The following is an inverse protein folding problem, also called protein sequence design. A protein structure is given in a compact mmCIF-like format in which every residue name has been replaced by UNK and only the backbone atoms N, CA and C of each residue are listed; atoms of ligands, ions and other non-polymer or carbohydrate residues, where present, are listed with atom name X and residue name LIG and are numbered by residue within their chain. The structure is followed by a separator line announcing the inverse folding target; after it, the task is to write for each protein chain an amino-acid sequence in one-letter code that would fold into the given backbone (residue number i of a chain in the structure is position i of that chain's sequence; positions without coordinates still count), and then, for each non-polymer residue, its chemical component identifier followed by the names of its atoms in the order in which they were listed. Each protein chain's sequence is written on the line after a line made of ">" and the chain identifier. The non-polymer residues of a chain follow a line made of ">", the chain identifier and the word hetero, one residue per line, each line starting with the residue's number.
data_IF_370435770113
#
_entry.id   IF_370435770113
#
_cell.length_a   1.000
_cell.length_b   1.000
_cell.length_c   1.000
_cell.angle_alpha   90.00
_cell.angle_beta   90.00
_cell.angle_gamma   90.00
#
_symmetry.space_group_name_H-M   'P 1'
#
loop_
_entity.id
_entity.type
_entity.pdbx_description
1 polymer ?
#
# COMPACT_ATOMS: atom_id res chain seq x y z
N UNK A 1 22.76 -2.00 -34.58
CA UNK A 1 21.46 -2.96 -33.79
C UNK A 1 21.23 -2.30 -32.38
N UNK A 2 21.71 -2.46 -31.47
CA UNK A 2 20.81 -1.71 -30.16
C UNK A 2 20.72 -0.85 -30.23
N UNK A 3 21.24 0.29 -30.36
CA UNK A 3 20.39 1.97 -31.38
C UNK A 3 18.96 2.05 -31.80
N UNK A 4 18.90 0.82 -32.70
CA UNK A 4 18.03 0.53 -33.12
C UNK A 4 16.36 0.04 -33.12
N UNK A 5 16.71 -0.74 -32.20
CA UNK A 5 15.55 -1.66 -30.96
C UNK A 5 15.47 -0.75 -29.77
N UNK A 6 16.42 0.50 -29.42
CA UNK A 6 15.93 1.01 -28.87
C UNK A 6 14.83 2.29 -29.07
N UNK A 7 15.34 2.82 -30.14
CA UNK A 7 14.29 3.73 -30.69
C UNK A 7 13.04 3.42 -31.90
N UNK A 8 12.95 2.36 -31.61
CA UNK A 8 11.75 1.46 -32.61
C UNK A 8 9.94 1.80 -31.93
N UNK A 9 10.17 2.67 -30.95
CA UNK A 9 9.01 2.70 -29.60
C UNK A 9 8.68 4.35 -29.99
N UNK A 10 10.13 4.91 -30.36
CA UNK A 10 10.12 6.66 -30.23
C UNK A 10 9.02 7.55 -30.46
N UNK A 11 7.93 6.91 -31.12
CA UNK A 11 6.73 7.64 -31.90
C UNK A 11 5.75 7.70 -30.76
N UNK A 12 5.51 6.25 -30.58
CA UNK A 12 4.37 6.07 -29.07
C UNK A 12 5.10 6.54 -27.84
N UNK A 13 6.21 6.54 -27.32
CA UNK A 13 6.83 7.50 -26.30
C UNK A 13 6.84 8.94 -26.34
N UNK A 14 6.61 9.25 -27.66
CA UNK A 14 6.74 10.87 -27.84
C UNK A 14 5.03 11.04 -27.38
N UNK A 15 4.55 10.25 -28.09
CA UNK A 15 2.90 10.60 -27.39
C UNK A 15 2.45 10.22 -26.27
N UNK A 16 2.75 9.57 -25.09
CA UNK A 16 3.26 9.05 -23.91
C UNK A 16 3.46 9.98 -23.05
N UNK A 17 4.35 10.66 -23.65
CA UNK A 17 5.43 11.90 -23.03
C UNK A 17 4.60 13.37 -23.30
N UNK A 18 3.57 13.49 -24.24
CA UNK A 18 2.74 14.74 -24.21
C UNK A 18 1.64 14.78 -23.89
N UNK A 19 1.04 13.13 -23.40
CA UNK A 19 0.00 12.67 -22.53
C UNK A 19 0.25 12.94 -21.26
N UNK A 20 1.71 13.05 -20.47
CA UNK A 20 1.77 13.17 -19.17
C UNK A 20 2.53 14.47 -18.67
N UNK A 21 2.93 15.41 -19.66
CA UNK A 21 3.46 16.57 -19.92
C UNK A 21 1.68 17.26 -19.78
N UNK A 22 0.87 17.09 -20.16
CA UNK A 22 -0.06 17.70 -19.94
C UNK A 22 -1.09 17.91 -18.68
N UNK A 23 -0.70 16.78 -18.15
CA UNK A 23 -1.04 16.53 -16.59
C UNK A 23 -0.28 16.95 -15.57
N UNK A 24 1.35 16.61 -15.54
CA UNK A 24 2.12 16.86 -14.98
C UNK A 24 3.38 17.68 -15.87
N UNK A 25 3.62 18.72 -15.33
CA UNK A 25 5.09 19.56 -15.43
C UNK A 25 5.75 19.33 -16.07
N UNK A 26 6.81 19.07 -17.06
CA UNK A 26 8.04 18.44 -17.49
C UNK A 26 9.18 18.73 -16.70
N UNK A 27 9.03 20.20 -16.20
CA UNK A 27 10.10 20.23 -14.85
C UNK A 27 10.18 19.39 -13.26
N UNK A 28 8.90 18.81 -13.18
CA UNK A 28 8.79 18.07 -11.89
C UNK A 28 8.99 16.55 -12.42
N UNK A 29 8.73 16.18 -13.43
CA UNK A 29 9.20 14.24 -13.96
C UNK A 29 10.66 14.52 -13.91
N UNK A 30 11.54 15.09 -14.85
CA UNK A 30 13.02 15.37 -14.18
C UNK A 30 13.85 15.37 -12.87
N UNK A 31 12.99 15.37 -11.83
CA UNK A 31 13.34 15.66 -10.44
C UNK A 31 13.87 14.22 -10.10
N UNK A 32 12.68 13.20 -10.95
CA UNK A 32 12.56 12.20 -9.96
C UNK A 32 13.81 11.06 -11.26
N UNK A 33 14.02 10.02 -10.58
CA UNK A 33 14.88 8.72 -11.15
C UNK A 33 14.19 8.07 -11.65
N UNK A 34 13.82 7.14 -13.29
CA UNK A 34 12.84 6.38 -14.04
C UNK A 34 11.65 5.98 -12.34
N UNK A 35 12.87 5.10 -11.56
CA UNK A 35 12.56 4.21 -10.24
C UNK A 35 11.32 5.06 -9.27
N UNK A 36 11.86 6.22 -9.55
CA UNK A 36 10.73 7.46 -8.40
C UNK A 36 9.38 7.17 -9.06
N UNK A 37 10.11 7.62 -10.24
CA UNK A 37 8.68 7.75 -10.96
C UNK A 37 7.99 6.56 -11.08
N UNK A 38 8.21 5.19 -11.07
CA UNK A 38 7.88 4.27 -11.47
C UNK A 38 7.09 4.19 -9.83
N UNK A 39 7.45 4.61 -8.81
CA UNK A 39 7.25 4.55 -7.13
C UNK A 39 5.94 5.18 -7.08
N UNK A 40 6.27 6.39 -7.88
CA UNK A 40 5.31 7.67 -7.30
C UNK A 40 3.77 7.09 -8.17
N UNK A 41 3.51 6.53 -9.39
CA UNK A 41 2.71 6.21 -10.10
C UNK A 41 2.34 4.87 -9.55
N UNK A 42 2.67 3.60 -9.52
CA UNK A 42 2.59 2.69 -9.04
C UNK A 42 2.38 2.23 -7.94
N UNK A 43 3.33 2.85 -7.10
CA UNK A 43 3.42 2.72 -5.66
C UNK A 43 4.60 1.97 -5.74
N UNK A 44 4.98 1.44 -4.29
CA UNK A 44 6.30 0.47 -4.09
C UNK A 44 5.51 -0.91 -4.34
N UNK A 45 6.99 -2.00 -4.56
CA UNK A 45 6.29 -3.58 -4.66
C UNK A 45 6.20 -4.31 -3.51
N UNK A 46 7.10 -3.34 -2.36
CA UNK A 46 6.70 -4.01 -1.06
C UNK A 46 6.15 -3.36 -0.08
N UNK A 47 5.49 -3.60 0.62
CA UNK A 47 4.34 -3.18 1.52
C UNK A 47 5.60 -2.85 2.84
N UNK A 48 5.64 -1.23 2.93
CA UNK A 48 6.25 -0.99 4.69
C UNK A 48 5.21 -0.89 5.37
N UNK A 49 5.51 -2.53 6.25
CA UNK A 49 4.53 -2.38 7.42
C UNK A 49 5.25 -1.73 8.52
N UNK A 50 6.08 -0.93 8.51
CA UNK A 50 6.11 0.14 9.59
C UNK A 50 5.28 1.15 9.16
N UNK A 51 5.69 1.85 7.70
CA UNK A 51 4.69 2.90 7.51
C UNK A 51 3.04 2.64 8.16
N UNK A 52 2.68 1.38 7.74
CA UNK A 52 1.17 0.92 7.77
C UNK A 52 0.75 0.69 9.46
N UNK A 53 1.59 0.46 10.36
CA UNK A 53 1.92 0.49 11.85
C UNK A 53 1.86 1.49 12.49
N UNK A 54 2.29 2.60 11.62
CA UNK A 54 2.22 3.98 12.18
C UNK A 54 0.89 4.54 12.03
N UNK A 55 0.34 4.46 10.95
CA UNK A 55 -0.88 5.02 10.30
C UNK A 55 -2.06 4.07 11.35
N UNK A 56 -2.05 2.92 11.97
CA UNK A 56 -3.11 2.24 12.24
C UNK A 56 -3.38 2.81 13.60
N UNK A 57 -4.60 3.09 13.82
CA UNK A 57 -5.54 3.05 15.24
C UNK A 57 -6.11 1.67 15.62
N UNK A 58 -5.82 2.00 16.89
CA UNK A 58 -6.25 1.07 18.05
C UNK A 58 -7.92 1.39 18.78
N UNK A 59 -8.80 0.32 18.35
CA UNK A 59 -10.03 0.92 19.16
C UNK A 59 -10.46 -0.80 20.27
N UNK A 60 -11.69 0.00 20.88
CA UNK A 60 -12.07 -1.30 21.60
C UNK A 60 -11.21 -1.26 22.88
N UNK A 61 -11.04 -2.15 23.07
CA UNK A 61 -9.88 -3.11 24.35
C UNK A 61 -8.47 -2.86 23.61
N UNK A 62 -8.41 -3.18 22.78
CA UNK A 62 -6.81 -3.10 22.19
C UNK A 62 -5.96 -1.56 22.42
N UNK A 63 -5.03 -1.83 22.52
CA UNK A 63 -3.92 -1.05 22.38
C UNK A 63 -2.49 -1.32 21.63
N UNK A 64 -1.60 -0.60 21.20
CA UNK A 64 -0.67 -1.23 20.71
C UNK A 64 0.38 -2.33 21.18
N UNK A 65 0.28 -2.20 22.00
CA UNK A 65 1.32 -3.66 23.09
C UNK A 65 0.29 -4.77 23.36
N UNK A 66 -1.18 -4.64 22.82
CA UNK A 66 -2.31 -5.49 23.53
C UNK A 66 -1.43 -7.55 22.84
N UNK A 67 -0.92 -8.24 23.49
CA UNK A 67 -0.75 -9.56 22.71
C UNK A 67 -1.51 -9.58 21.73
N UNK A 68 -2.64 -9.52 21.03
CA UNK A 68 -3.30 -10.16 20.36
C UNK A 68 -2.53 -8.93 18.78
N UNK A 69 -2.50 -7.93 19.38
CA UNK A 69 -1.86 -6.70 18.13
C UNK A 69 -0.39 -6.99 17.39
N UNK A 70 0.29 -7.41 18.94
CA UNK A 70 1.76 -7.39 18.62
C UNK A 70 2.08 -8.68 17.53
N UNK A 71 1.37 -10.05 17.95
CA UNK A 71 0.99 -11.50 17.49
C UNK A 71 0.64 -10.95 15.86
N UNK A 72 -0.37 -10.26 15.75
CA UNK A 72 -0.89 -9.98 14.43
C UNK A 72 0.51 -9.26 13.64
N UNK A 73 1.06 -8.32 13.85
CA UNK A 73 2.18 -7.64 13.08
C UNK A 73 3.42 -8.68 13.19
N UNK A 74 4.00 -9.29 14.10
CA UNK A 74 4.87 -10.38 13.71
C UNK A 74 4.43 -11.54 12.55
N UNK A 75 2.82 -11.67 12.40
CA UNK A 75 2.45 -12.81 11.37
C UNK A 75 2.64 -11.88 10.19
N UNK A 76 1.73 -11.06 9.93
CA UNK A 76 1.85 -10.01 8.97
C UNK A 76 3.36 -9.82 8.27
N UNK A 77 4.29 -9.21 9.21
CA UNK A 77 5.84 -8.78 8.61
C UNK A 77 6.35 -10.38 8.53
N UNK A 78 6.64 -11.38 8.92
CA UNK A 78 7.13 -12.59 8.97
C UNK A 78 6.65 -13.91 8.07
N UNK A 79 5.24 -13.64 8.51
CA UNK A 79 5.09 -15.24 7.90
C UNK A 79 4.05 -14.85 6.44
N UNK A 80 4.05 -13.95 6.23
CA UNK A 80 3.38 -13.19 4.66
C UNK A 80 4.39 -13.18 4.20
N UNK A 81 4.30 -13.86 2.15
CA UNK A 81 4.70 -13.48 1.63
C UNK A 81 4.22 -11.71 0.88
N UNK A 82 4.94 -11.20 -0.14
CA UNK A 82 4.72 -9.88 -0.57
C UNK A 82 3.20 -10.16 -1.08
N UNK A 83 2.87 -11.11 -2.17
CA UNK A 83 1.74 -11.37 -2.54
C UNK A 83 0.70 -11.41 -1.42
N UNK A 84 0.52 -12.48 -0.24
CA UNK A 84 0.12 -12.31 0.72
C UNK A 84 0.32 -11.24 1.53
N UNK A 85 0.96 -10.01 1.41
CA UNK A 85 0.54 -8.74 1.81
C UNK A 85 -0.18 -8.05 0.93
N UNK A 86 0.10 -7.88 -0.51
CA UNK A 86 -0.77 -7.55 -1.33
C UNK A 86 -2.41 -7.52 -1.17
N UNK A 87 -2.83 -8.63 -1.00
CA UNK A 87 -3.79 -9.33 -0.61
C UNK A 87 -4.20 -8.81 0.47
N UNK A 88 -3.76 -9.05 1.46
CA UNK A 88 -4.06 -8.63 2.76
C UNK A 88 -4.39 -6.93 2.73
N UNK A 89 -3.80 -6.21 2.17
CA UNK A 89 -3.67 -4.53 1.42
C UNK A 89 -5.26 -4.50 0.92
N UNK A 90 -5.03 -5.13 -0.34
CA UNK A 90 -6.17 -4.89 -0.94
C UNK A 90 -7.16 -5.72 -0.27
N UNK A 91 -7.68 -6.48 0.59
CA UNK A 91 -8.80 -6.73 1.65
C UNK A 91 -9.20 -5.66 2.67
N UNK A 92 -7.85 -5.10 3.16
CA UNK A 92 -8.31 -3.94 4.49
C UNK A 92 -8.68 -2.74 3.80
N UNK A 93 -8.23 -2.06 2.81
CA UNK A 93 -8.02 -0.93 2.28
C UNK A 93 -8.86 -0.81 0.83
N UNK A 94 -8.53 -1.96 0.29
CA UNK A 94 -9.09 -1.95 -1.13
C UNK A 94 -8.20 -1.26 -2.25
N UNK A 95 -6.96 -1.39 -1.66
CA UNK A 95 -5.78 -1.08 -2.87
C UNK A 95 -4.32 -1.65 -3.12
N UNK A 96 -3.93 -1.99 -3.78
CA UNK A 96 -2.57 -2.94 -3.87
C UNK A 96 -1.59 -2.24 -3.23
N UNK A 97 -1.79 -0.59 -3.16
CA UNK A 97 -0.21 0.06 -2.34
C UNK A 97 -0.38 1.00 -1.49
N UNK A 98 0.08 1.27 -0.62
CA UNK A 98 0.60 1.97 0.31
C UNK A 98 0.77 3.37 -0.37
N UNK A 99 0.17 4.29 0.34
CA UNK A 99 0.86 5.85 -0.31
C UNK A 99 2.10 6.09 0.69
N UNK A 100 2.96 7.14 -0.05
CA UNK A 100 4.28 7.50 -0.46
C UNK A 100 4.56 7.91 1.42
N UNK A 101 3.77 8.62 2.00
CA UNK A 101 4.10 9.31 2.76
C UNK A 101 2.92 9.53 3.81
N UNK A 102 3.24 9.47 5.68
CA UNK A 102 2.03 9.58 6.30
C UNK A 102 1.23 10.67 5.81
N UNK A 103 1.79 11.73 5.43
CA UNK A 103 0.72 12.67 5.23
C UNK A 103 -0.64 12.76 3.81
N UNK A 104 -0.36 11.53 3.28
CA UNK A 104 -0.62 11.24 1.97
C UNK A 104 -1.90 10.16 2.24
N UNK A 105 -1.93 9.36 3.74
CA UNK A 105 -3.17 8.53 4.65
C UNK A 105 -4.38 9.15 4.40
N UNK A 106 -5.22 9.12 3.58
CA UNK A 106 -6.85 9.76 3.65
C UNK A 106 -7.76 9.10 4.86
N UNK A 107 -7.05 7.68 5.81
CA UNK A 107 -7.78 7.45 6.39
C UNK A 107 -7.23 6.19 7.07
N UNK A 108 -6.83 6.35 8.15
CA UNK A 108 -5.67 5.40 9.27
C UNK A 108 -6.53 4.12 9.05
N UNK A 109 -5.68 2.96 9.21
CA UNK A 109 -6.40 1.25 9.17
C UNK A 109 -6.74 1.04 10.80
N UNK A 110 -7.83 1.05 11.18
CA UNK A 110 -8.45 0.58 12.64
C UNK A 110 -8.29 -1.07 12.68
N UNK A 111 -7.82 -1.20 13.90
CA UNK A 111 -7.92 -2.87 14.49
C UNK A 111 -8.68 -2.86 15.98
N UNK A 112 -9.63 -3.13 16.20
CA UNK A 112 -10.76 -3.29 16.92
C UNK A 112 -11.19 -4.45 17.46
N UNK A 113 -11.37 -4.94 18.95
CA UNK A 113 -12.09 -5.68 19.52
C UNK A 113 -13.52 -6.03 18.79
N UNK A 114 -13.86 -6.99 18.36
CA UNK A 114 -15.13 -7.41 17.96
C UNK A 114 -16.16 -7.95 19.20
N UNK A 115 -17.31 -6.70 19.89
CA UNK A 115 -17.19 -6.98 21.23
C UNK A 115 -18.51 -8.10 20.87
N UNK A 116 -19.22 -8.40 19.63
CA UNK A 116 -20.32 -9.16 19.64
C UNK A 116 -20.68 -10.27 18.97
N UNK A 117 -19.07 -11.29 19.28
CA UNK A 117 -19.55 -12.92 19.12
C UNK A 117 -19.47 -13.23 20.10
N UNK A 118 -21.13 -14.42 20.28
CA UNK A 118 -21.32 -14.69 21.94
C UNK A 118 -20.22 -16.55 21.52
N UNK A 119 -19.88 -16.46 20.65
CA UNK A 119 -19.07 -18.15 20.40
C UNK A 119 -17.56 -17.97 20.31
N UNK A 120 -16.44 -18.96 20.08
CA UNK A 120 -15.57 -19.37 20.61
C UNK A 120 -15.02 -18.17 20.01
N UNK A 121 -13.93 -17.18 20.37
CA UNK A 121 -13.17 -16.25 19.89
C UNK A 121 -12.29 -16.62 18.80
N UNK A 122 -11.61 -18.01 18.74
CA UNK A 122 -10.65 -18.61 17.92
C UNK A 122 -11.19 -18.88 16.66
N UNK A 123 -12.36 -19.05 16.34
CA UNK A 123 -13.47 -19.16 15.29
C UNK A 123 -13.72 -18.29 14.36
N UNK A 124 -13.72 -16.93 14.74
CA UNK A 124 -13.79 -15.98 13.84
C UNK A 124 -13.05 -15.41 13.36
N UNK A 125 -13.07 -14.91 12.13
CA UNK A 125 -12.48 -14.21 10.88
C UNK A 125 -12.28 -13.03 10.86
N UNK A 126 -11.68 -11.77 10.55
CA UNK A 126 -11.20 -11.08 11.16
C UNK A 126 -12.18 -10.44 9.63
N UNK A 127 -13.10 -9.84 9.95
CA UNK A 127 -14.58 -8.78 9.13
C UNK A 127 -13.75 -7.29 8.83
N UNK A 128 -14.07 -6.57 7.82
CA UNK A 128 -14.22 -5.06 7.17
C UNK A 128 -15.28 -4.81 7.13
N UNK A 129 -15.25 -3.46 8.02
CA UNK A 129 -16.24 -2.50 7.40
C UNK A 129 -15.82 -1.17 6.48
N UNK A 130 -16.43 -1.01 5.80
CA UNK A 130 -16.28 0.16 4.70
C UNK A 130 -17.20 1.41 5.46
N UNK A 131 -16.96 2.16 6.01
CA UNK A 131 -17.88 3.96 6.50
C UNK A 131 -17.60 4.62 5.14
#
# INVERSE_FOLDING_TARGET
>A
YRQYRLNEFNRQINYIQQGLYSIIPYYYLNLFTAKELEEAICGKDQIDIELLKRNTLYGGDYNKNSPPIERFWIVLNEMFNNDQKNLFLIFVWGRSTLPIRDEDFQSKFLITSYDVYQGEVDQALPRKYIH
#
